data_IF_140665834521
#
_entry.id   IF_140665834521
#
_cell.length_a   1.000
_cell.length_b   1.000
_cell.length_c   1.000
_cell.angle_alpha   90.00
_cell.angle_beta   90.00
_cell.angle_gamma   90.00
#
_symmetry.space_group_name_H-M   'P 1'
#
loop_
_entity.id
_entity.type
_entity.pdbx_description
1 polymer ?
#
# COMPACT_ATOMS: atom_id res chain seq x y z
N UNK A 1 -19.02 7.17 64.49
CA UNK A 1 -18.38 6.35 64.12
C UNK A 1 -18.12 6.34 62.42
N UNK A 2 -17.82 7.14 61.74
CA UNK A 2 -18.16 7.21 60.21
C UNK A 2 -17.00 6.83 59.47
N UNK A 3 -17.07 5.97 58.77
CA UNK A 3 -15.96 4.97 57.94
C UNK A 3 -16.30 5.69 56.56
N UNK A 4 -14.55 5.92 56.14
CA UNK A 4 -14.32 6.69 54.69
C UNK A 4 -13.92 5.50 54.16
N UNK A 5 -14.97 5.13 52.99
CA UNK A 5 -14.43 4.23 51.75
C UNK A 5 -14.21 5.03 51.07
N UNK A 6 -12.62 4.94 51.13
CA UNK A 6 -11.66 5.23 49.65
C UNK A 6 -11.93 3.91 48.84
N UNK A 7 -12.33 4.70 47.83
CA UNK A 7 -12.65 3.74 46.34
C UNK A 7 -11.52 4.28 45.30
N UNK A 8 -10.15 3.46 45.35
CA UNK A 8 -9.07 3.37 44.19
C UNK A 8 -9.95 3.22 42.83
N UNK A 9 -9.97 3.59 41.94
CA UNK A 9 -10.01 3.43 40.80
C UNK A 9 -9.31 3.95 40.15
N UNK A 10 -8.29 2.27 39.24
CA UNK A 10 -7.47 2.14 38.85
C UNK A 10 -7.63 2.36 37.57
N UNK A 11 -6.76 3.71 36.98
CA UNK A 11 -6.88 3.93 35.18
C UNK A 11 -5.79 3.08 34.78
N UNK A 12 -6.11 2.12 34.17
CA UNK A 12 -5.77 1.27 33.18
C UNK A 12 -5.28 2.79 32.16
N UNK A 13 -4.20 3.31 32.04
CA UNK A 13 -3.50 3.62 30.62
C UNK A 13 -2.82 2.09 29.69
N UNK A 14 -3.89 2.00 29.00
CA UNK A 14 -3.73 1.14 27.77
C UNK A 14 -2.31 1.75 27.08
N UNK A 15 -0.93 1.35 27.28
CA UNK A 15 -0.15 1.59 26.62
C UNK A 15 -0.26 1.13 24.59
N UNK A 16 -0.81 2.28 23.89
CA UNK A 16 -0.88 2.41 22.64
C UNK A 16 -0.04 2.26 22.01
N UNK A 17 1.15 1.20 21.76
CA UNK A 17 2.46 1.25 21.15
C UNK A 17 1.65 1.60 19.81
N UNK A 18 2.63 2.82 19.44
CA UNK A 18 2.26 3.59 18.02
C UNK A 18 2.70 2.48 16.79
N UNK A 19 1.47 2.04 16.56
CA UNK A 19 1.87 1.15 14.97
C UNK A 19 2.22 2.17 13.74
N UNK A 20 3.58 1.86 13.45
CA UNK A 20 4.64 2.21 12.64
C UNK A 20 3.90 2.00 11.13
N UNK A 21 3.12 2.75 10.91
CA UNK A 21 2.28 2.99 9.16
C UNK A 21 3.63 3.06 8.82
N UNK A 22 4.02 1.99 7.39
CA UNK A 22 5.03 2.11 6.58
C UNK A 22 4.88 3.56 5.97
N UNK A 23 5.96 4.34 5.95
CA UNK A 23 6.13 5.89 5.48
C UNK A 23 6.89 5.26 4.07
N UNK A 24 6.58 5.24 2.70
CA UNK A 24 6.83 4.97 1.30
C UNK A 24 7.86 6.82 1.04
N UNK A 25 9.38 6.49 0.59
CA UNK A 25 9.93 7.71 0.31
C UNK A 25 10.06 7.71 -1.08
N UNK A 26 9.85 8.45 -1.47
CA UNK A 26 10.09 8.80 -2.80
C UNK A 26 11.62 8.82 -3.23
N UNK A 27 12.21 8.07 -3.69
CA UNK A 27 13.87 8.00 -4.70
C UNK A 27 13.88 8.49 -5.85
N UNK A 28 14.57 9.93 -5.98
CA UNK A 28 14.61 10.99 -7.32
C UNK A 28 15.17 9.93 -8.13
N UNK A 29 15.07 9.66 -9.21
CA UNK A 29 15.91 8.65 -10.12
C UNK A 29 16.23 9.86 -11.16
N UNK A 30 15.45 10.49 -11.57
CA UNK A 30 15.92 11.56 -13.06
C UNK A 30 14.96 12.14 -12.81
N UNK A 31 14.59 13.33 -13.77
CA UNK A 31 13.94 14.15 -13.76
C UNK A 31 12.54 14.06 -13.72
N UNK A 32 11.70 14.13 -12.77
CA UNK A 32 10.28 13.53 -12.84
C UNK A 32 10.29 11.72 -12.89
N UNK A 33 11.02 11.48 -12.43
CA UNK A 33 10.99 9.88 -12.38
C UNK A 33 11.20 9.89 -11.01
N UNK A 34 10.60 8.43 -9.82
CA UNK A 34 10.63 8.31 -8.82
C UNK A 34 10.50 7.03 -9.06
N UNK A 35 11.47 6.58 -7.49
CA UNK A 35 11.15 4.79 -7.41
C UNK A 35 10.97 4.99 -5.72
N UNK A 36 10.76 4.15 -5.44
CA UNK A 36 9.71 3.33 -3.45
C UNK A 36 10.53 2.13 -3.70
N UNK A 37 11.67 2.00 -3.57
CA UNK A 37 12.58 0.87 -3.03
C UNK A 37 12.01 -0.34 -2.03
N UNK A 38 12.00 -1.52 -2.73
CA UNK A 38 11.24 -2.12 -1.86
C UNK A 38 12.40 -2.83 -0.69
N UNK A 39 12.30 -3.64 0.53
CA UNK A 39 12.88 -4.26 1.29
C UNK A 39 13.50 -5.64 0.38
N UNK A 40 15.09 -6.13 0.62
CA UNK A 40 15.21 -7.17 0.37
C UNK A 40 15.02 -8.25 1.17
N UNK A 41 14.29 -9.15 0.75
CA UNK A 41 13.70 -10.21 1.64
C UNK A 41 12.03 -10.54 1.87
N UNK A 42 12.02 -10.95 2.89
CA UNK A 42 10.42 -12.20 2.44
C UNK A 42 9.81 -10.68 2.82
N UNK A 43 7.96 -10.83 2.42
CA UNK A 43 6.89 -10.29 3.19
C UNK A 43 6.67 -10.57 4.69
N UNK A 44 6.69 -9.16 5.13
CA UNK A 44 6.02 -8.91 6.44
C UNK A 44 5.11 -8.11 6.98
N UNK A 45 4.48 -8.47 8.26
CA UNK A 45 3.46 -7.64 8.48
C UNK A 45 4.12 -5.61 8.17
N UNK A 46 5.40 -5.95 8.53
CA UNK A 46 6.06 -4.57 9.15
C UNK A 46 6.35 -3.62 7.79
N UNK A 47 7.17 -4.39 6.47
CA UNK A 47 6.95 -3.91 5.14
C UNK A 47 5.82 -3.81 4.20
N UNK A 48 4.40 -4.08 5.08
CA UNK A 48 3.70 -4.12 4.39
C UNK A 48 3.52 -5.08 2.94
N UNK A 49 4.25 -6.08 2.85
CA UNK A 49 4.82 -6.66 1.27
C UNK A 49 5.31 -6.25 0.62
N UNK A 50 6.44 -5.13 0.86
CA UNK A 50 6.90 -3.93 -0.20
C UNK A 50 8.05 -4.69 -0.67
N UNK A 51 8.43 -6.11 -0.62
CA UNK A 51 9.52 -6.33 -1.27
C UNK A 51 10.07 -6.31 -2.69
N UNK A 52 9.39 -5.92 -3.54
CA UNK A 52 9.35 -5.22 -4.98
C UNK A 52 9.63 -3.98 -5.42
N UNK A 53 10.08 -3.32 -6.24
CA UNK A 53 10.61 -1.76 -6.48
C UNK A 53 9.37 -1.55 -7.18
N UNK A 54 8.62 -0.30 -6.58
CA UNK A 54 7.42 0.53 -7.85
C UNK A 54 7.86 2.01 -7.62
N UNK A 55 7.13 2.28 -8.57
CA UNK A 55 7.51 3.62 -8.86
C UNK A 55 6.43 4.61 -9.19
N UNK A 56 7.00 5.66 -10.08
CA UNK A 56 6.12 7.15 -10.84
C UNK A 56 6.83 7.70 -11.39
N UNK A 57 5.87 8.14 -12.57
CA UNK A 57 6.43 9.41 -13.26
C UNK A 57 5.63 10.57 -13.82
N UNK A 58 6.49 11.78 -13.60
CA UNK A 58 5.00 12.78 -13.36
C UNK A 58 5.77 13.32 -14.69
N UNK A 59 4.42 13.49 -15.07
CA UNK A 59 4.71 13.99 -16.83
C UNK A 59 3.74 15.21 -17.19
N UNK A 60 3.74 16.23 -18.27
CA UNK A 60 3.21 17.49 -18.16
C UNK A 60 1.47 17.18 -17.91
N UNK A 61 1.18 15.87 -18.31
CA UNK A 61 -0.67 15.26 -18.21
C UNK A 61 -0.94 14.93 -17.14
N UNK A 62 0.12 14.97 -15.95
CA UNK A 62 -0.50 13.45 -14.61
C UNK A 62 0.69 13.19 -14.58
N UNK A 63 0.40 11.84 -13.46
CA UNK A 63 1.59 10.90 -12.90
C UNK A 63 0.77 9.78 -13.67
N UNK A 64 2.17 8.99 -14.47
CA UNK A 64 1.78 7.70 -14.41
C UNK A 64 2.36 6.44 -13.22
N UNK A 65 1.70 5.51 -12.96
CA UNK A 65 2.29 4.81 -11.37
C UNK A 65 2.85 3.68 -12.08
N UNK A 66 4.25 3.12 -11.68
CA UNK A 66 4.18 2.00 -12.22
C UNK A 66 4.17 0.88 -10.85
N UNK A 67 3.32 -0.42 -11.51
CA UNK A 67 3.26 -1.02 -10.07
C UNK A 67 2.25 -0.73 -8.67
N UNK A 68 1.30 -1.06 -8.20
CA UNK A 68 0.68 -0.57 -7.50
C UNK A 68 1.12 -0.79 -5.86
N UNK A 69 1.49 -1.63 -5.53
CA UNK A 69 2.22 -2.62 -4.48
C UNK A 69 1.19 -3.53 -4.08
N UNK A 70 1.07 -3.98 -2.88
CA UNK A 70 1.10 -5.41 -2.20
C UNK A 70 -0.55 -5.65 -1.81
N UNK A 71 -1.05 -3.93 -1.68
CA UNK A 71 -2.35 -4.44 -1.30
C UNK A 71 -3.22 -2.96 -1.00
N UNK A 72 -4.50 -2.60 -0.80
CA UNK A 72 -5.13 -1.58 -1.16
C UNK A 72 -4.36 -0.10 -0.31
N UNK A 73 -4.14 -0.86 1.12
CA UNK A 73 -3.34 -0.06 1.63
C UNK A 73 -1.83 0.73 1.41
N UNK A 74 -1.06 -0.14 0.53
CA UNK A 74 0.03 0.21 0.05
C UNK A 74 -0.22 0.89 -1.21
N UNK A 75 -1.20 0.75 -2.28
CA UNK A 75 -1.78 1.68 -3.18
C UNK A 75 -1.92 3.59 -2.72
N UNK A 76 -2.70 3.20 -1.52
CA UNK A 76 -3.08 4.27 -0.64
C UNK A 76 -1.73 5.38 -0.22
N UNK A 77 -0.67 4.58 0.52
CA UNK A 77 0.21 4.80 0.79
C UNK A 77 0.85 5.81 -0.85
N UNK A 78 1.14 5.17 -1.76
CA UNK A 78 1.76 5.61 -2.81
C UNK A 78 1.30 7.11 -3.46
N UNK A 79 0.04 6.93 -3.49
CA UNK A 79 -0.55 8.42 -3.69
C UNK A 79 -0.34 9.27 -2.61
N UNK A 80 -0.32 8.76 -1.61
CA UNK A 80 -0.13 9.96 -0.73
C UNK A 80 1.28 10.52 -0.67
N UNK A 81 2.02 9.11 -1.27
CA UNK A 81 3.75 9.91 -1.24
C UNK A 81 3.80 10.69 -2.57
N UNK A 82 2.83 10.02 -3.92
CA UNK A 82 2.85 11.02 -5.01
C UNK A 82 2.34 12.57 -4.47
N UNK A 83 1.26 12.76 -4.10
CA UNK A 83 0.98 14.13 -3.29
C UNK A 83 2.28 14.87 -2.85
N UNK A 84 2.66 14.40 -1.86
CA UNK A 84 4.13 15.23 -1.24
C UNK A 84 5.07 15.75 -2.85
N UNK A 85 5.20 15.13 -3.89
CA UNK A 85 6.26 15.45 -4.45
C UNK A 85 5.18 16.53 -5.50
N UNK A 86 3.97 16.37 -6.05
CA UNK A 86 3.42 17.03 -6.77
C UNK A 86 2.28 17.05 -6.64
N UNK A 87 1.36 18.16 -7.28
CA UNK A 87 -0.59 18.43 -7.04
C UNK A 87 -0.60 18.01 -8.54
N UNK A 88 -0.15 17.31 -9.78
CA UNK A 88 -0.74 16.48 -10.48
C UNK A 88 -1.15 15.44 -10.30
N UNK A 89 -2.61 15.01 -10.88
CA UNK A 89 -3.68 14.06 -11.05
C UNK A 89 -3.04 12.67 -11.44
N UNK A 90 -3.52 11.70 -10.55
CA UNK A 90 -2.86 10.27 -10.73
C UNK A 90 -3.60 9.60 -12.44
N UNK A 91 -2.92 9.22 -13.45
CA UNK A 91 -3.40 9.24 -14.53
C UNK A 91 -3.99 7.74 -15.52
N UNK A 92 -2.89 7.08 -14.67
CA UNK A 92 -3.10 5.79 -15.02
C UNK A 92 -1.80 4.76 -14.32
N UNK A 93 -2.45 3.69 -14.20
CA UNK A 93 -1.55 2.83 -13.34
C UNK A 93 -0.81 1.54 -14.58
N UNK A 94 0.14 1.54 -14.56
CA UNK A 94 1.00 0.72 -15.75
C UNK A 94 1.27 -0.62 -14.57
N UNK A 95 1.05 -1.50 -14.59
CA UNK A 95 1.34 -3.25 -13.78
C UNK A 95 2.18 -3.75 -14.72
N UNK A 96 3.81 -4.35 -14.42
CA UNK A 96 4.51 -4.69 -15.10
C UNK A 96 4.54 -6.17 -15.26
N UNK A 97 3.71 -6.39 -14.45
CA UNK A 97 3.63 -8.43 -14.19
C UNK A 97 2.67 -8.98 -13.21
N UNK A 98 2.67 -9.87 -13.04
CA UNK A 98 0.75 -10.56 -12.53
C UNK A 98 1.81 -10.97 -10.66
N UNK A 99 3.12 -10.47 -10.27
CA UNK A 99 3.13 -11.06 -9.04
C UNK A 99 2.22 -9.68 -7.86
N UNK A 100 1.42 -10.39 -7.21
CA UNK A 100 0.67 -9.78 -5.98
C UNK A 100 1.16 -8.58 -5.67
N UNK A 101 2.66 -8.22 -5.55
CA UNK A 101 3.13 -6.70 -4.93
C UNK A 101 3.29 -5.87 -6.21
N UNK A 102 3.15 -6.30 -7.76
CA UNK A 102 2.69 -5.32 -8.57
C UNK A 102 1.11 -4.68 -8.76
N UNK A 103 0.27 -5.13 -8.30
CA UNK A 103 -0.99 -4.84 -8.85
C UNK A 103 -2.52 -5.33 -7.88
N UNK A 104 -1.95 -5.81 -6.63
CA UNK A 104 -2.66 -5.75 -5.33
C UNK A 104 -3.14 -4.32 -5.31
N UNK A 105 -2.48 -3.38 -5.30
CA UNK A 105 -2.41 -1.95 -5.22
C UNK A 105 -3.59 -1.42 -5.92
N UNK A 106 -3.67 -2.23 -7.32
CA UNK A 106 -5.00 -1.35 -8.04
C UNK A 106 -6.78 -1.44 -7.46
N UNK A 107 -6.49 -2.15 -6.16
CA UNK A 107 -8.30 -2.20 -5.74
C UNK A 107 -8.16 -0.65 -5.02
N UNK A 108 -6.73 -0.11 -4.73
CA UNK A 108 -7.14 1.84 -4.13
C UNK A 108 -7.28 2.40 -5.38
N UNK A 109 -6.39 2.41 -6.60
CA UNK A 109 -6.33 3.32 -7.72
C UNK A 109 -7.98 3.22 -8.56
N UNK A 110 -8.72 1.85 -8.64
CA UNK A 110 -9.82 2.07 -8.91
C UNK A 110 -10.99 2.60 -8.08
N UNK A 111 -10.76 2.77 -7.03
CA UNK A 111 -11.75 3.45 -6.44
C UNK A 111 -11.70 4.94 -6.63
N UNK A 112 -10.75 5.39 -6.91
CA UNK A 112 -10.25 7.13 -7.76
C UNK A 112 -11.06 7.21 -9.23
N UNK A 113 -10.90 6.17 -9.96
CA UNK A 113 -11.32 6.12 -11.31
C UNK A 113 -10.75 6.00 -12.49
N UNK A 114 -9.08 5.63 -11.58
CA UNK A 114 -7.86 5.22 -12.16
C UNK A 114 -7.96 4.33 -13.33
N UNK A 115 -7.72 4.35 -14.35
CA UNK A 115 -7.65 3.10 -15.38
C UNK A 115 -6.19 2.50 -15.23
N UNK A 116 -6.67 1.14 -15.65
CA UNK A 116 -5.15 -0.15 -15.08
C UNK A 116 -4.83 -0.33 -16.40
N UNK A 117 -3.92 -0.44 -16.75
CA UNK A 117 -3.13 -0.96 -17.89
C UNK A 117 -2.62 -1.79 -17.39
N UNK A 118 -2.14 -3.21 -18.07
CA UNK A 118 -1.43 -4.42 -18.01
C UNK A 118 -1.09 -5.49 -19.46
N UNK A 119 -0.12 -5.91 -19.59
CA UNK A 119 -0.70 -7.27 -20.34
C UNK A 119 -1.55 -8.14 -20.03
N UNK A 120 -2.30 -8.36 -21.72
CA UNK A 120 -3.63 -9.36 -21.19
C UNK A 120 -3.48 -10.24 -20.33
N UNK A 121 -1.95 -11.19 -20.50
CA UNK A 121 -2.16 -12.41 -19.64
C UNK A 121 -2.02 -12.15 -18.31
N UNK A 122 -1.85 -10.58 -17.64
CA UNK A 122 -1.59 -10.60 -16.71
C UNK A 122 -3.03 -10.47 -15.92
N UNK A 123 -3.61 -9.81 -16.66
CA UNK A 123 -5.55 -9.64 -16.51
C UNK A 123 -6.19 -11.24 -16.02
N UNK A 124 -5.92 -12.32 -17.01
CA UNK A 124 -6.01 -13.80 -16.60
C UNK A 124 -5.50 -14.04 -15.69
N UNK A 125 -4.31 -14.49 -15.16
CA UNK A 125 -3.51 -14.39 -14.25
C UNK A 125 -4.18 -14.04 -12.92
N UNK A 126 -4.51 -12.50 -13.13
CA UNK A 126 -4.97 -11.86 -11.94
C UNK A 126 -6.82 -12.34 -11.44
N UNK A 127 -7.17 -12.47 -12.85
CA UNK A 127 -8.49 -13.00 -12.43
C UNK A 127 -8.87 -14.32 -11.98
N UNK A 128 -7.67 -15.50 -12.36
CA UNK A 128 -7.09 -16.68 -11.78
C UNK A 128 -7.10 -17.12 -10.56
N UNK A 129 -5.44 -16.40 -10.27
CA UNK A 129 -5.08 -16.83 -8.95
C UNK A 129 -5.17 -15.05 -7.76
N UNK A 130 -5.89 -14.31 -7.96
CA UNK A 130 -6.31 -13.11 -7.21
C UNK A 130 -6.50 -13.55 -5.98
N UNK A 131 -7.57 -14.22 -5.51
CA UNK A 131 -8.44 -15.03 -4.55
C UNK A 131 -7.45 -15.37 -3.58
N UNK A 132 -6.35 -16.47 -4.44
CA UNK A 132 -5.43 -17.31 -3.65
C UNK A 132 -3.88 -16.63 -3.17
N UNK A 133 -3.66 -15.23 -4.25
CA UNK A 133 -2.43 -14.21 -3.44
C UNK A 133 -2.59 -13.94 -2.25
N UNK A 134 -4.33 -12.87 -2.09
CA UNK A 134 -4.55 -12.27 -0.99
C UNK A 134 -4.63 -13.37 0.37
N UNK A 135 -5.09 -14.60 -0.17
CA UNK A 135 -5.38 -15.78 1.43
C UNK A 135 -3.84 -15.77 1.46
N UNK A 136 -2.56 -16.26 0.86
CA UNK A 136 -1.36 -16.29 1.12
C UNK A 136 -1.16 -15.29 1.84
N UNK A 137 -1.54 -13.77 1.85
CA UNK A 137 -0.87 -12.93 2.40
C UNK A 137 -1.37 -12.75 3.63
N UNK A 138 -2.43 -13.37 3.91
CA UNK A 138 -3.70 -13.29 5.27
C UNK A 138 -3.21 -13.12 6.32
N UNK A 139 -2.19 -14.29 6.56
CA UNK A 139 -1.35 -14.53 7.81
C UNK A 139 -0.49 -13.53 7.91
N UNK A 140 0.48 -12.77 6.86
CA UNK A 140 1.66 -12.02 7.18
C UNK A 140 0.91 -10.81 7.72
N UNK A 141 0.07 -10.05 6.94
CA UNK A 141 -0.86 -8.33 6.67
C UNK A 141 -1.67 -8.39 7.58
N UNK A 142 -2.58 -9.09 7.36
CA UNK A 142 -3.96 -9.24 8.66
C UNK A 142 -5.08 -8.22 7.96
N UNK A 143 -5.20 -7.48 9.57
CA UNK A 143 -5.90 -6.16 8.92
C UNK A 143 -5.28 -5.26 7.44
N UNK A 144 -4.29 -5.44 7.59
CA UNK A 144 -3.39 -4.20 6.54
C UNK A 144 -3.78 -4.51 5.28
N UNK A 145 -4.55 -5.92 4.89
CA UNK A 145 -5.34 -6.17 3.36
C UNK A 145 -6.45 -5.75 3.32
N UNK A 146 -7.30 -5.41 3.96
CA UNK A 146 -8.39 -4.67 4.08
C UNK A 146 -8.61 -3.76 3.56
N UNK A 147 -9.71 -3.96 2.39
CA UNK A 147 -10.32 -2.95 1.21
C UNK A 147 -9.42 -4.20 0.08
N UNK A 148 -8.34 -4.78 -0.33
CA UNK A 148 -7.73 -5.51 -1.00
C UNK A 148 -8.60 -6.49 -1.98
N UNK A 149 -8.98 -6.49 -3.04
CA UNK A 149 -9.91 -7.08 -3.68
C UNK A 149 -9.40 -7.95 -5.55
#
# INVERSE_FOLDING_TARGET
MHFIRFLFALVLLGLIAPVHALTLKPHRVAPGVYAFVGEVGGRTYANEAMNATTGFVVTTAGVVVIDSGASYRVGKQIHQAIRRVTQQPVKVVINTGGQDHRWLGNSYFVTLGVPIIGHQNMRADAEERGAQLIQSLQGELKEKLEGTR
#
